data_IF_517490792813
#
_entry.id   IF_517490792813
#
_cell.length_a   1.000
_cell.length_b   1.000
_cell.length_c   1.000
_cell.angle_alpha   90.00
_cell.angle_beta   90.00
_cell.angle_gamma   90.00
#
_symmetry.space_group_name_H-M   'P 1'
#
loop_
_entity.id
_entity.type
_entity.pdbx_description
1 polymer ?
#
# COMPACT_ATOMS: atom_id res chain seq x y z
N UNK A 1 56.45 -3.22 -19.40
CA UNK A 1 55.55 -3.56 -18.99
C UNK A 1 54.14 -2.97 -18.64
N UNK A 2 53.43 -3.46 -19.17
CA UNK A 2 52.36 -2.71 -18.99
C UNK A 2 51.48 -3.07 -17.75
N UNK A 3 50.86 -1.88 -17.05
CA UNK A 3 50.13 -2.35 -15.61
C UNK A 3 49.11 -2.09 -16.30
N UNK A 4 48.23 -3.56 -15.87
CA UNK A 4 46.72 -3.68 -16.24
C UNK A 4 45.73 -3.00 -14.88
N UNK A 5 45.22 -1.89 -14.63
CA UNK A 5 44.81 -1.44 -13.37
C UNK A 5 42.96 -2.18 -14.03
N UNK A 6 42.39 -2.84 -13.41
CA UNK A 6 41.22 -2.84 -13.78
C UNK A 6 40.15 -2.69 -13.16
N UNK A 7 39.33 -2.19 -14.31
CA UNK A 7 38.14 -1.07 -14.05
C UNK A 7 37.03 -2.15 -12.94
N UNK A 8 36.68 -1.97 -11.87
CA UNK A 8 35.62 -2.32 -11.38
C UNK A 8 34.71 -1.85 -12.30
N UNK A 9 33.71 -2.63 -12.62
CA UNK A 9 32.21 -2.22 -13.28
C UNK A 9 31.31 -2.68 -12.01
N UNK A 10 31.55 -1.34 -11.90
CA UNK A 10 30.08 -1.01 -10.73
C UNK A 10 28.95 -1.52 -11.31
N UNK A 11 28.69 -2.65 -11.32
CA UNK A 11 27.02 -3.17 -11.46
C UNK A 11 25.84 -2.10 -11.11
N UNK A 12 25.11 -1.53 -11.70
CA UNK A 12 24.49 -0.12 -11.26
C UNK A 12 22.86 -1.13 -11.38
N UNK A 13 22.62 -1.03 -9.53
CA UNK A 13 21.35 -1.63 -9.32
C UNK A 13 19.86 -1.05 -10.49
N UNK A 14 19.64 -1.55 -11.58
CA UNK A 14 18.36 -1.50 -12.18
C UNK A 14 17.06 -1.02 -11.17
N UNK A 15 16.20 -0.53 -11.51
CA UNK A 15 15.06 -0.44 -10.11
C UNK A 15 14.71 -1.79 -9.99
N UNK A 16 15.15 -2.23 -8.64
CA UNK A 16 14.97 -4.14 -8.34
C UNK A 16 13.58 -3.72 -7.71
N UNK A 17 12.49 -4.72 -7.85
CA UNK A 17 11.15 -4.76 -7.55
C UNK A 17 9.79 -4.74 -9.04
N UNK A 18 9.27 -4.40 -8.28
CA UNK A 18 7.57 -3.92 -8.95
C UNK A 18 8.41 -2.03 -9.85
N UNK A 19 7.69 -2.42 -10.68
CA UNK A 19 7.73 -1.22 -11.69
C UNK A 19 6.40 -0.80 -12.41
N UNK A 20 6.24 -0.36 -13.49
CA UNK A 20 5.41 -0.05 -14.59
C UNK A 20 5.25 -1.20 -15.47
N UNK A 21 6.55 -1.76 -15.80
CA UNK A 21 6.82 -3.07 -16.55
C UNK A 21 6.05 -4.38 -16.50
N UNK A 22 5.93 -4.68 -14.81
CA UNK A 22 5.36 -5.60 -14.52
C UNK A 22 4.19 -5.69 -13.68
N UNK A 23 3.80 -4.20 -13.74
CA UNK A 23 2.22 -4.23 -13.34
C UNK A 23 1.28 -4.16 -13.92
N UNK A 24 -0.25 -4.95 -13.87
CA UNK A 24 -0.88 -4.75 -14.23
C UNK A 24 -1.62 -3.69 -14.31
N UNK A 25 -2.61 -3.11 -14.79
CA UNK A 25 -3.79 -1.82 -14.55
C UNK A 25 -5.21 -2.74 -14.99
N UNK A 26 -5.93 -2.70 -13.83
CA UNK A 26 -6.96 -3.66 -13.75
C UNK A 26 -8.43 -2.55 -13.84
N UNK A 27 -9.06 -2.46 -14.77
CA UNK A 27 -10.04 -1.31 -15.48
C UNK A 27 -11.36 -1.75 -15.24
N UNK A 28 -12.25 -1.15 -14.31
CA UNK A 28 -13.86 -1.73 -14.47
C UNK A 28 -14.66 -0.61 -15.75
N UNK A 29 -15.16 -1.53 -16.81
CA UNK A 29 -15.73 -1.01 -17.50
C UNK A 29 -17.20 -0.32 -17.46
N UNK A 30 -17.52 -0.84 -16.41
CA UNK A 30 -19.02 -0.12 -15.70
C UNK A 30 -18.83 0.62 -15.13
N UNK A 31 -17.70 1.85 -14.71
CA UNK A 31 -17.02 2.33 -13.92
C UNK A 31 -16.21 3.68 -14.69
N UNK A 32 -17.27 4.85 -15.23
CA UNK A 32 -16.83 5.86 -15.78
C UNK A 32 -15.76 6.48 -15.10
N UNK A 33 -15.56 6.35 -13.96
CA UNK A 33 -14.45 6.97 -13.24
C UNK A 33 -13.26 5.80 -13.44
N UNK A 34 -13.97 4.47 -12.86
CA UNK A 34 -12.67 3.38 -13.29
C UNK A 34 -11.77 3.78 -14.45
N UNK A 35 -12.55 4.19 -15.49
CA UNK A 35 -11.99 4.57 -17.04
C UNK A 35 -11.21 5.48 -17.05
N UNK A 36 -11.92 6.24 -16.41
CA UNK A 36 -10.98 7.61 -16.58
C UNK A 36 -9.21 7.62 -15.76
N UNK A 37 -10.03 6.97 -14.43
CA UNK A 37 -8.81 7.13 -13.55
C UNK A 37 -7.48 6.05 -14.29
N UNK A 38 -8.27 4.96 -14.83
CA UNK A 38 -7.02 3.81 -15.29
C UNK A 38 -6.13 4.43 -16.10
N UNK A 39 -7.06 5.53 -17.46
CA UNK A 39 -6.17 6.60 -18.20
C UNK A 39 -5.22 7.30 -17.96
N UNK A 40 -5.84 8.02 -16.80
CA UNK A 40 -4.58 9.00 -16.15
C UNK A 40 -2.98 8.81 -15.99
N UNK A 41 -3.52 7.29 -15.16
CA UNK A 41 -2.38 6.22 -14.43
C UNK A 41 -1.60 6.14 -15.60
N UNK A 42 -2.32 5.05 -16.63
CA UNK A 42 -1.49 4.25 -17.58
C UNK A 42 -0.36 5.43 -17.95
N UNK A 43 -0.71 6.63 -18.29
CA UNK A 43 0.13 8.10 -19.32
C UNK A 43 0.76 7.94 -17.75
N UNK A 44 0.38 8.65 -16.57
CA UNK A 44 1.40 9.11 -15.95
C UNK A 44 2.87 8.08 -15.51
N UNK A 45 2.38 6.75 -15.82
CA UNK A 45 3.34 6.36 -14.96
C UNK A 45 3.70 5.13 -16.86
N UNK A 46 3.05 5.20 -17.53
CA UNK A 46 3.65 4.62 -18.71
C UNK A 46 3.35 2.93 -18.66
N UNK A 47 2.13 2.92 -17.82
CA UNK A 47 2.04 0.96 -18.04
C UNK A 47 1.70 1.10 -19.48
N UNK A 48 2.62 -0.38 -19.60
CA UNK A 48 2.61 -0.85 -20.97
C UNK A 48 1.20 -1.51 -21.38
N UNK A 49 0.45 -0.77 -22.76
CA UNK A 49 -0.99 -1.47 -23.26
C UNK A 49 -1.22 -2.34 -22.98
N UNK A 50 -0.11 -4.00 -23.59
CA UNK A 50 -0.09 -5.10 -22.57
C UNK A 50 -0.65 -5.83 -21.16
N UNK A 51 -0.53 -4.46 -20.26
CA UNK A 51 -0.42 -4.68 -18.83
C UNK A 51 -1.82 -4.02 -18.50
N UNK A 52 -2.79 -3.46 -19.29
CA UNK A 52 -4.34 -3.08 -19.45
C UNK A 52 -4.96 -4.44 -19.31
N UNK A 53 -5.92 -4.70 -18.55
CA UNK A 53 -7.36 -5.31 -18.15
C UNK A 53 -8.27 -4.69 -17.92
N UNK A 54 -9.26 -5.19 -19.12
CA UNK A 54 -10.36 -4.40 -18.27
C UNK A 54 -11.67 -5.51 -18.03
N UNK A 55 -12.27 -5.27 -17.52
CA UNK A 55 -13.05 -6.07 -16.70
C UNK A 55 -14.55 -5.69 -16.53
N UNK A 56 -15.42 -6.39 -15.98
CA UNK A 56 -16.90 -5.23 -15.72
C UNK A 56 -17.59 -5.88 -14.23
N UNK A 57 -17.53 -5.26 -13.35
CA UNK A 57 -18.17 -5.36 -12.22
C UNK A 57 -19.09 -3.81 -11.64
N UNK A 58 -19.99 -4.26 -10.95
CA UNK A 58 -20.85 -3.28 -11.01
C UNK A 58 -20.28 -2.51 -9.70
N UNK A 59 -20.09 -0.77 -9.90
CA UNK A 59 -19.61 0.08 -8.86
C UNK A 59 -20.73 0.41 -7.35
N UNK A 60 -21.50 -0.22 -7.23
CA UNK A 60 -22.52 -0.03 -6.30
C UNK A 60 -22.37 -0.36 -4.99
N UNK A 61 -21.91 -1.90 -5.21
CA UNK A 61 -21.66 -2.40 -3.44
C UNK A 61 -20.39 -2.37 -3.01
N UNK A 62 -20.23 -2.81 -2.24
CA UNK A 62 -18.98 -2.85 -1.27
C UNK A 62 -18.34 -4.11 -1.54
N UNK A 63 -19.11 -4.79 -1.65
CA UNK A 63 -19.28 -6.17 -1.40
C UNK A 63 -19.40 -7.41 -2.90
N UNK A 64 -18.68 -7.66 -3.20
CA UNK A 64 -18.58 -9.06 -4.45
C UNK A 64 -18.80 -9.95 -3.85
N UNK A 65 -20.01 -10.91 -4.39
CA UNK A 65 -20.59 -12.61 -3.70
C UNK A 65 -18.79 -13.01 -4.22
N UNK A 66 -18.54 -14.39 -3.17
CA UNK A 66 -17.09 -14.94 -3.70
C UNK A 66 -17.44 -15.82 -5.40
N UNK A 67 -18.33 -16.42 -5.16
CA UNK A 67 -18.78 -16.96 -7.01
C UNK A 67 -18.90 -16.69 -8.24
N UNK A 68 -19.60 -15.04 -7.84
CA UNK A 68 -19.19 -13.89 -8.80
C UNK A 68 -17.67 -13.06 -8.80
N UNK A 69 -17.01 -13.25 -8.12
CA UNK A 69 -15.35 -12.93 -8.13
C UNK A 69 -14.37 -14.54 -8.64
N UNK A 70 -14.94 -15.44 -8.24
CA UNK A 70 -13.86 -16.81 -8.64
C UNK A 70 -14.05 -16.32 -10.09
N UNK A 71 -15.17 -16.01 -10.99
CA UNK A 71 -15.58 -15.64 -12.08
C UNK A 71 -14.41 -14.57 -12.89
N UNK A 72 -14.47 -13.28 -12.17
CA UNK A 72 -13.80 -12.50 -12.84
C UNK A 72 -11.93 -12.47 -12.44
N UNK A 73 -11.81 -13.55 -11.52
CA UNK A 73 -10.38 -13.72 -10.78
C UNK A 73 -9.98 -15.31 -12.05
N UNK A 74 -10.11 -15.80 -12.35
CA UNK A 74 -10.06 -16.28 -13.81
C UNK A 74 -9.91 -15.67 -15.08
N UNK A 75 -10.90 -14.88 -15.20
CA UNK A 75 -10.47 -13.87 -16.47
C UNK A 75 -9.55 -13.06 -16.21
N UNK A 76 -9.31 -12.46 -15.39
CA UNK A 76 -8.29 -11.55 -14.99
C UNK A 76 -6.63 -12.25 -15.34
N UNK A 77 -7.06 -13.53 -14.35
CA UNK A 77 -5.57 -14.21 -14.67
C UNK A 77 -5.58 -14.54 -15.93
N UNK A 78 -6.18 -15.26 -16.74
CA UNK A 78 -5.92 -16.09 -18.06
C UNK A 78 -5.49 -14.62 -19.14
N UNK A 79 -6.04 -13.69 -18.49
CA UNK A 79 -5.33 -12.02 -19.31
C UNK A 79 -4.35 -11.31 -19.17
N UNK A 80 -3.67 -11.30 -17.73
CA UNK A 80 -2.35 -10.62 -17.13
C UNK A 80 -1.16 -11.90 -17.93
N UNK A 81 -0.65 -11.28 -18.36
CA UNK A 81 0.87 -11.38 -19.12
C UNK A 81 1.88 -11.81 -18.05
N UNK A 82 2.35 -13.29 -18.75
CA UNK A 82 3.56 -14.13 -17.47
C UNK A 82 4.29 -13.02 -16.49
N UNK A 83 5.14 -11.93 -17.54
CA UNK A 83 5.78 -11.21 -16.48
C UNK A 83 5.22 -9.82 -15.33
N UNK A 84 4.23 -10.14 -15.47
CA UNK A 84 3.11 -8.95 -14.20
C UNK A 84 3.15 -9.90 -12.83
N UNK A 85 4.13 -9.15 -12.25
CA UNK A 85 4.06 -9.47 -10.52
C UNK A 85 2.91 -9.16 -9.79
N UNK A 86 2.06 -7.42 -9.89
CA UNK A 86 1.78 -6.98 -9.40
C UNK A 86 0.04 -6.32 -9.87
N UNK A 87 -0.55 -6.12 -9.18
CA UNK A 87 -2.01 -5.56 -9.92
C UNK A 87 -2.24 -4.54 -9.16
N UNK A 88 -3.02 -3.44 -9.79
CA UNK A 88 -3.59 -2.04 -9.44
C UNK A 88 -4.54 -2.00 -9.68
N UNK A 89 -6.09 -2.18 -8.73
CA UNK A 89 -7.51 -1.95 -9.22
C UNK A 89 -7.60 -0.51 -9.28
N UNK A 90 -8.06 0.29 -10.96
CA UNK A 90 -8.66 2.08 -10.58
C UNK A 90 -10.13 2.03 -10.19
N UNK A 91 -10.65 1.95 -8.71
CA UNK A 91 -11.76 2.03 -8.65
C UNK A 91 -11.86 2.12 -7.20
N UNK A 92 -12.81 2.48 -6.97
CA UNK A 92 -13.37 2.45 -4.89
C UNK A 92 -13.91 1.55 -4.59
N UNK A 93 -15.15 1.30 -5.09
CA UNK A 93 -16.14 0.21 -4.98
C UNK A 93 -16.18 -0.27 -5.99
N UNK A 94 -16.20 -1.97 -6.10
CA UNK A 94 -16.27 -2.64 -4.96
C UNK A 94 -14.68 -2.92 -3.96
N UNK A 95 -14.26 -2.83 -3.30
CA UNK A 95 -13.44 -2.94 -2.14
C UNK A 95 -13.45 -4.55 -0.72
N UNK A 96 -14.45 -5.42 -1.38
CA UNK A 96 -14.36 -6.53 -0.47
C UNK A 96 -15.44 -7.30 -1.17
N UNK A 97 -14.79 -8.83 -1.12
CA UNK A 97 -14.91 -10.10 -1.43
C UNK A 97 -15.19 -10.82 -0.38
N UNK A 98 -16.65 -11.15 -0.25
CA UNK A 98 -17.28 -12.04 1.16
C UNK A 98 -16.61 -11.33 2.52
N UNK A 99 -15.48 -12.01 2.74
CA UNK A 99 -14.76 -11.93 4.37
C UNK A 99 -13.81 -11.11 4.22
N UNK A 100 -13.11 -11.36 2.81
CA UNK A 100 -11.39 -10.79 2.24
C UNK A 100 -12.05 -9.47 2.21
N UNK A 101 -10.94 -8.31 1.77
CA UNK A 101 -10.48 -7.26 1.16
C UNK A 101 -10.22 -8.17 -0.36
N UNK A 102 -10.69 -6.72 -0.92
CA UNK A 102 -10.61 -7.07 -2.53
C UNK A 102 -9.20 -7.16 -3.00
N UNK A 103 -8.51 -6.27 -2.23
CA UNK A 103 -6.91 -6.53 -2.82
C UNK A 103 -6.15 -7.67 -2.31
N UNK A 104 -6.71 -8.68 -1.44
CA UNK A 104 -5.77 -9.77 -0.51
C UNK A 104 -6.57 -10.93 -1.67
N UNK A 105 -8.04 -10.83 -1.98
CA UNK A 105 -8.72 -10.90 -2.67
C UNK A 105 -7.87 -11.77 -4.35
N UNK A 106 -7.67 -10.24 -4.97
CA UNK A 106 -7.15 -10.74 -6.18
C UNK A 106 -5.72 -10.83 -5.44
N UNK A 107 -5.06 -10.77 -4.54
CA UNK A 107 -3.90 -11.17 -4.57
C UNK A 107 -3.48 -12.74 -4.35
N UNK A 108 -4.15 -13.33 -3.41
CA UNK A 108 -4.10 -14.44 -3.62
C UNK A 108 -5.40 -15.39 -3.48
N UNK A 109 -6.50 -15.30 -4.49
CA UNK A 109 -7.84 -15.58 -4.65
C UNK A 109 -8.41 -15.57 -3.46
N UNK A 110 -9.40 -15.87 -3.74
CA UNK A 110 -10.49 -15.93 -2.08
C UNK A 110 -10.38 -17.17 -1.62
N UNK A 111 -10.31 -17.29 -0.34
CA UNK A 111 -9.85 -18.26 0.38
C UNK A 111 -10.36 -17.77 1.86
N UNK A 112 -11.31 -18.53 2.63
CA UNK A 112 -11.67 -18.16 3.83
C UNK A 112 -11.03 -18.37 4.59
N UNK A 113 -9.68 -19.17 4.72
CA UNK A 113 -8.90 -19.61 5.58
C UNK A 113 -7.61 -17.99 5.34
N UNK A 114 -8.11 -16.83 4.69
CA UNK A 114 -7.62 -15.43 5.30
C UNK A 114 -8.24 -14.87 5.88
N UNK A 115 -9.51 -15.31 6.54
CA UNK A 115 -10.80 -14.62 6.99
C UNK A 115 -10.87 -15.22 8.26
N UNK A 116 -11.04 -14.85 9.30
CA UNK A 116 -11.67 -14.78 10.37
C UNK A 116 -12.91 -14.50 11.28
N UNK A 117 -14.02 -15.25 11.97
CA UNK A 117 -14.70 -14.38 12.86
C UNK A 117 -14.12 -14.48 13.97
N UNK A 118 -14.31 -12.99 14.73
CA UNK A 118 -13.60 -12.98 15.82
C UNK A 118 -12.09 -12.58 16.10
N UNK A 119 -11.75 -12.57 17.86
CA UNK A 119 -10.10 -12.66 17.67
C UNK A 119 -9.60 -14.54 17.83
N UNK A 120 -9.51 -14.53 15.96
CA UNK A 120 -8.71 -15.69 15.41
C UNK A 120 -6.92 -15.13 14.63
N UNK A 121 -6.33 -16.11 14.23
CA UNK A 121 -5.28 -15.80 13.68
C UNK A 121 -5.50 -16.40 11.93
N UNK A 122 -5.34 -15.18 10.71
CA UNK A 122 -5.99 -16.08 9.54
C UNK A 122 -4.40 -15.92 9.20
N UNK A 123 -4.90 -17.01 7.50
CA UNK A 123 -3.26 -17.24 6.81
C UNK A 123 -2.26 -16.34 6.74
N UNK A 124 -1.09 -16.55 6.91
CA UNK A 124 -0.24 -15.65 7.15
C UNK A 124 0.21 -15.47 5.93
N UNK A 125 0.90 -14.20 4.68
CA UNK A 125 1.17 -14.21 3.50
C UNK A 125 2.83 -14.50 3.34
N UNK A 126 3.22 -15.17 2.37
CA UNK A 126 4.63 -15.86 2.25
C UNK A 126 5.15 -14.88 1.39
N UNK A 127 4.69 -13.77 1.08
CA UNK A 127 5.35 -12.45 0.72
C UNK A 127 5.94 -11.50 2.24
N UNK A 128 5.44 -12.02 3.16
CA UNK A 128 5.49 -10.96 4.53
C UNK A 128 6.81 -11.01 4.41
N UNK A 129 7.64 -9.69 5.30
CA UNK A 129 9.27 -9.90 5.72
C UNK A 129 10.04 -10.25 4.20
N UNK A 130 9.85 -10.57 3.13
CA UNK A 130 10.26 -11.53 2.36
C UNK A 130 11.90 -10.75 1.67
N UNK A 131 12.49 -10.88 0.87
CA UNK A 131 13.30 -9.65 0.06
C UNK A 131 13.62 -10.12 -1.49
N UNK A 132 12.33 -10.64 -1.43
CA UNK A 132 11.81 -10.89 -2.74
C UNK A 132 11.53 -9.98 -3.69
N UNK A 133 12.05 -9.39 -5.49
CA UNK A 133 11.08 -8.55 -6.04
C UNK A 133 10.25 -9.19 -6.96
N UNK A 134 10.37 -10.30 -7.16
CA UNK A 134 9.34 -11.07 -8.29
C UNK A 134 8.34 -11.89 -7.07
N UNK A 135 7.37 -11.40 -6.73
CA UNK A 135 6.78 -11.76 -5.47
C UNK A 135 5.68 -13.12 -6.29
N UNK A 136 4.90 -12.88 -7.81
CA UNK A 136 4.07 -13.33 -8.11
C UNK A 136 5.25 -15.28 -8.65
N UNK A 137 6.65 -14.35 -9.32
CA UNK A 137 7.00 -15.81 -9.55
C UNK A 137 7.82 -16.56 -8.65
N UNK A 138 8.04 -15.81 -7.08
CA UNK A 138 8.57 -16.87 -6.49
C UNK A 138 8.17 -17.22 -5.51
N UNK A 139 6.43 -16.76 -5.07
CA UNK A 139 5.57 -17.25 -4.26
C UNK A 139 3.97 -16.89 -4.59
N UNK A 140 4.00 -17.50 -5.98
CA UNK A 140 2.34 -17.09 -6.54
C UNK A 140 2.07 -15.87 -6.37
N UNK A 141 2.21 -15.05 -5.49
CA UNK A 141 1.43 -13.82 -4.93
C UNK A 141 1.45 -12.36 -6.15
N UNK A 142 0.20 -11.63 -6.32
CA UNK A 142 0.29 -10.59 -7.13
C UNK A 142 0.02 -9.67 -5.59
N UNK A 143 0.93 -8.75 -5.27
CA UNK A 143 0.25 -7.59 -4.58
C UNK A 143 -0.46 -7.04 -5.17
N UNK A 144 -1.20 -5.96 -4.71
CA UNK A 144 -2.42 -5.54 -4.96
C UNK A 144 -2.75 -4.50 -4.26
N UNK A 145 -2.83 -3.26 -4.98
CA UNK A 145 -3.29 -1.61 -4.22
C UNK A 145 -4.81 -1.52 -5.38
N UNK A 146 -5.42 0.00 -4.48
CA UNK A 146 -6.22 0.37 -5.36
C UNK A 146 -6.45 1.77 -5.37
N UNK A 147 -6.52 2.29 -6.41
CA UNK A 147 -6.17 3.89 -6.60
C UNK A 147 -8.02 3.95 -6.18
N UNK A 148 -8.02 4.39 -5.28
CA UNK A 148 -9.17 4.58 -4.67
C UNK A 148 -9.11 6.41 -3.95
N UNK A 149 -10.51 6.77 -3.95
CA UNK A 149 -10.70 8.48 -3.47
C UNK A 149 -12.08 9.00 -3.60
N UNK A 150 -12.24 9.82 -2.89
CA UNK A 150 -13.70 10.18 -3.26
C UNK A 150 -14.03 10.93 -4.55
N UNK A 151 -13.69 11.44 -5.37
CA UNK A 151 -13.75 12.11 -6.53
C UNK A 151 -12.45 11.95 -7.17
N UNK A 152 -12.56 12.16 -8.38
CA UNK A 152 -11.28 12.21 -9.50
C UNK A 152 -10.26 13.15 -9.32
N UNK A 153 -10.81 14.17 -8.90
CA UNK A 153 -9.48 15.12 -8.29
C UNK A 153 -8.63 15.03 -7.30
N UNK A 154 -9.38 13.87 -6.53
CA UNK A 154 -8.23 13.56 -5.15
C UNK A 154 -7.62 12.48 -5.73
N UNK A 155 -7.89 11.77 -6.50
CA UNK A 155 -7.30 10.50 -7.74
C UNK A 155 -6.50 10.78 -8.10
N UNK A 156 -6.66 11.74 -8.89
CA UNK A 156 -6.04 12.53 -9.88
C UNK A 156 -4.37 13.03 -9.12
N UNK A 157 -4.98 14.26 -7.79
CA UNK A 157 -3.77 14.57 -6.95
C UNK A 157 -2.99 12.95 -6.75
N UNK A 158 -3.29 11.72 -5.81
CA UNK A 158 -3.03 11.14 -5.34
C UNK A 158 -1.33 10.35 -5.95
N UNK A 159 -1.94 10.53 -7.64
CA UNK A 159 -1.47 9.90 -8.89
C UNK A 159 -0.38 10.95 -9.05
N UNK A 160 -0.27 12.16 -8.99
CA UNK A 160 0.84 13.04 -9.33
C UNK A 160 1.32 13.11 -8.36
N UNK A 161 0.98 12.87 -6.88
CA UNK A 161 2.24 13.26 -5.65
C UNK A 161 2.76 11.66 -5.92
N UNK A 162 2.30 10.69 -6.39
CA UNK A 162 3.09 9.31 -5.91
C UNK A 162 4.28 9.37 -7.47
N UNK A 163 3.92 9.96 -8.12
CA UNK A 163 4.97 10.10 -9.34
C UNK A 163 5.95 11.12 -9.14
N UNK A 164 5.81 12.42 -8.32
CA UNK A 164 6.72 13.65 -7.67
C UNK A 164 7.63 12.84 -6.36
N UNK A 165 7.24 11.68 -6.11
CA UNK A 165 7.94 11.12 -4.83
C UNK A 165 9.15 10.37 -5.33
N UNK A 166 8.88 9.83 -6.47
CA UNK A 166 10.31 9.07 -7.34
C UNK A 166 11.48 9.45 -7.02
N UNK A 167 12.33 8.96 -6.32
CA UNK A 167 14.09 9.52 -6.42
C UNK A 167 14.00 10.43 -5.26
N UNK A 168 13.58 10.99 -4.91
CA UNK A 168 13.32 12.15 -3.70
C UNK A 168 14.40 12.55 -3.20
N UNK A 169 14.41 10.93 -2.58
CA UNK A 169 15.22 11.20 -1.01
C UNK A 169 14.84 12.08 0.04
N UNK A 170 13.24 12.23 0.68
CA UNK A 170 12.92 13.24 1.22
C UNK A 170 13.90 12.97 2.91
N UNK A 171 14.23 14.33 2.85
CA UNK A 171 14.08 14.82 4.81
C UNK A 171 12.89 14.93 5.25
N UNK A 172 12.27 13.69 5.53
CA UNK A 172 10.54 13.57 6.60
C UNK A 172 11.17 12.95 7.84
N UNK A 173 9.80 12.74 8.23
CA UNK A 173 10.07 12.09 9.69
C UNK A 173 9.01 11.13 9.96
N UNK A 174 9.29 9.97 10.64
CA UNK A 174 8.35 8.74 10.65
C UNK A 174 7.42 8.96 11.76
N UNK A 175 6.50 9.42 12.30
CA UNK A 175 5.64 10.04 13.15
C UNK A 175 4.85 8.10 14.14
N UNK A 176 5.52 7.59 14.83
CA UNK A 176 4.69 6.38 15.43
C UNK A 176 4.10 7.07 16.63
N UNK A 177 2.71 7.26 16.70
CA UNK A 177 2.07 7.44 17.82
C UNK A 177 1.25 6.48 18.34
N UNK A 178 1.14 6.73 19.78
CA UNK A 178 0.88 5.38 20.35
C UNK A 178 -0.47 6.71 21.04
N UNK A 179 -1.60 6.29 21.27
CA UNK A 179 -2.77 7.14 22.01
C UNK A 179 -3.39 6.30 23.09
N UNK A 180 -4.08 7.42 23.96
CA UNK A 180 -4.95 6.89 24.95
C UNK A 180 -5.34 5.21 24.80
N UNK A 181 -6.02 5.18 23.76
CA UNK A 181 -7.10 3.64 23.45
C UNK A 181 -5.82 2.97 23.41
N UNK A 182 -5.55 1.61 24.68
CA UNK A 182 -4.86 0.62 24.79
C UNK A 182 -5.64 -0.55 23.86
N UNK A 183 -6.31 -0.50 23.45
CA UNK A 183 -6.97 -1.67 22.94
C UNK A 183 -6.35 -1.56 21.24
N UNK A 184 -5.96 -0.10 20.55
CA UNK A 184 -5.45 0.22 19.33
C UNK A 184 -3.82 0.34 19.10
N UNK A 185 -3.46 0.52 20.69
CA UNK A 185 -1.94 0.62 20.73
C UNK A 185 -1.62 -0.12 20.65
N UNK A 186 -1.57 -1.40 20.50
CA UNK A 186 -1.12 -2.80 20.24
C UNK A 186 0.25 -2.96 19.71
N UNK A 187 0.79 -2.00 18.57
CA UNK A 187 1.71 -1.29 18.08
C UNK A 187 3.16 -1.03 19.02
N UNK A 188 2.80 -0.17 20.01
CA UNK A 188 3.68 0.50 20.91
C UNK A 188 4.94 -0.37 21.00
N UNK A 189 4.59 -1.34 21.36
CA UNK A 189 6.42 -1.85 21.69
C UNK A 189 7.00 -2.32 20.30
N UNK A 190 6.93 -2.07 19.04
CA UNK A 190 7.20 -1.85 18.31
C UNK A 190 7.69 -0.67 18.15
N UNK A 191 7.09 0.17 18.34
CA UNK A 191 7.30 1.83 17.57
C UNK A 191 8.28 2.43 18.66
N UNK A 192 8.14 1.82 19.46
CA UNK A 192 9.47 2.44 20.86
C UNK A 192 10.97 2.02 20.38
N UNK A 193 11.00 0.60 20.23
CA UNK A 193 11.86 -0.28 19.88
C UNK A 193 12.63 0.32 18.72
N UNK A 194 11.50 0.84 17.78
CA UNK A 194 11.84 1.16 16.46
C UNK A 194 12.66 3.01 16.31
N UNK A 195 12.18 3.27 17.35
CA UNK A 195 12.55 4.58 17.60
C UNK A 195 13.61 4.72 18.58
N UNK A 196 13.99 4.20 19.44
CA UNK A 196 14.97 3.64 20.35
C UNK A 196 16.34 3.65 19.39
N UNK A 197 15.90 2.31 18.41
CA UNK A 197 17.24 1.63 18.40
C UNK A 197 17.20 2.04 16.96
N UNK A 198 17.15 2.76 15.84
CA UNK A 198 17.10 3.17 14.67
C UNK A 198 18.40 4.67 14.43
N UNK A 199 19.22 3.96 13.79
CA UNK A 199 20.64 4.83 13.24
C UNK A 199 20.15 5.11 11.75
N UNK A 200 19.60 5.70 11.24
CA UNK A 200 19.49 6.15 9.74
C UNK A 200 19.81 7.02 9.21
N UNK A 201 19.30 7.69 8.18
CA UNK A 201 18.94 8.98 7.82
C UNK A 201 17.52 9.42 8.35
N UNK A 202 16.31 8.48 8.24
CA UNK A 202 15.60 9.18 8.52
C UNK A 202 14.90 9.40 9.76
N UNK A 203 14.61 10.27 10.26
CA UNK A 203 13.91 10.70 11.54
C UNK A 203 12.60 9.90 11.77
N UNK A 204 12.84 9.06 13.12
CA UNK A 204 12.00 8.45 13.72
C UNK A 204 11.45 8.75 14.94
N UNK A 205 10.37 9.45 15.05
CA UNK A 205 9.64 9.45 16.37
C UNK A 205 8.66 9.09 16.69
N UNK A 206 9.26 8.34 17.95
CA UNK A 206 7.31 7.86 19.51
C UNK A 206 7.21 8.89 19.40
N UNK A 207 5.68 8.82 19.75
CA UNK A 207 4.95 10.16 20.78
C UNK A 207 3.92 9.71 21.46
N UNK A 208 3.83 9.73 22.31
CA UNK A 208 2.45 9.89 23.33
C UNK A 208 1.26 10.56 23.12
N UNK A 209 0.89 10.68 21.93
CA UNK A 209 -0.55 11.85 22.31
C UNK A 209 -1.71 10.89 21.40
N UNK A 210 -2.62 11.51 21.70
CA UNK A 210 -3.94 11.21 20.86
C UNK A 210 -4.17 11.64 19.17
N UNK A 211 -3.77 12.69 18.69
CA UNK A 211 -3.38 13.18 17.75
C UNK A 211 -2.17 13.94 17.24
N UNK A 212 -1.62 14.03 16.32
CA UNK A 212 0.02 14.51 15.91
C UNK A 212 -0.62 15.85 15.32
N UNK A 213 -0.35 16.95 15.49
CA UNK A 213 -0.45 18.45 15.13
C UNK A 213 0.49 19.37 14.42
N UNK A 214 0.33 20.27 13.48
CA UNK A 214 1.33 21.71 12.68
C UNK A 214 2.38 20.77 12.15
N UNK A 215 2.43 19.58 11.99
CA UNK A 215 4.15 18.47 11.49
C UNK A 215 3.99 19.27 10.13
N UNK A 216 5.14 19.95 9.34
CA UNK A 216 5.29 19.86 8.05
C UNK A 216 6.10 18.69 6.88
N UNK A 217 6.72 17.87 7.55
CA UNK A 217 8.03 16.62 7.09
C UNK A 217 7.38 15.62 7.21
N UNK A 218 5.99 15.42 7.55
CA UNK A 218 5.44 13.71 7.92
C UNK A 218 5.41 12.81 6.65
N UNK A 219 6.65 11.65 6.56
CA UNK A 219 6.38 10.77 5.87
C UNK A 219 5.95 9.63 6.15
N UNK A 220 5.83 9.07 7.20
CA UNK A 220 4.97 8.73 7.99
C UNK A 220 4.03 8.78 8.82
N UNK A 221 2.83 7.82 8.91
CA UNK A 221 2.16 8.31 10.09
C UNK A 221 1.35 6.95 10.55
N UNK A 222 1.67 6.56 11.84
CA UNK A 222 1.07 5.00 12.57
C UNK A 222 0.35 5.41 13.55
N UNK A 223 -0.66 5.34 13.95
CA UNK A 223 -1.41 5.41 15.18
C UNK A 223 -2.50 4.24 15.29
N UNK A 224 -3.08 4.44 15.92
CA UNK A 224 -4.28 3.91 17.05
C UNK A 224 -5.70 4.26 17.08
N UNK A 225 -5.73 5.41 16.88
CA UNK A 225 -7.27 6.30 16.58
C UNK A 225 -8.14 6.01 15.74
N UNK A 226 -9.10 6.49 15.91
CA UNK A 226 -10.93 6.04 15.60
C UNK A 226 -11.32 7.03 14.57
N UNK A 227 -10.50 8.32 15.05
CA UNK A 227 -10.78 9.13 14.62
C UNK A 227 -9.71 10.11 14.55
N UNK A 228 -8.50 10.94 13.75
CA UNK A 228 -7.24 11.34 13.77
C UNK A 228 -7.70 12.89 13.77
N UNK A 229 -7.47 13.51 14.44
CA UNK A 229 -7.53 15.06 14.63
C UNK A 229 -6.64 15.77 13.80
N UNK A 230 -6.68 16.96 13.35
CA UNK A 230 -5.62 17.69 13.09
C UNK A 230 -4.91 17.64 11.61
N UNK A 231 -5.42 16.15 10.75
CA UNK A 231 -4.99 16.05 9.56
C UNK A 231 -4.90 17.40 8.87
N UNK A 232 -6.00 18.41 8.79
CA UNK A 232 -5.83 19.63 8.64
C UNK A 232 -4.55 21.00 8.40
N UNK A 233 -3.83 20.44 9.65
CA UNK A 233 -2.85 20.67 9.96
C UNK A 233 -1.25 20.36 9.79
N UNK A 234 -1.51 19.08 9.29
CA UNK A 234 -0.42 18.06 9.16
C UNK A 234 0.01 18.70 7.30
N UNK A 235 1.31 18.64 6.96
CA UNK A 235 1.98 18.52 5.22
C UNK A 235 2.44 17.17 5.17
N UNK A 236 2.35 16.26 4.85
CA UNK A 236 2.64 14.72 4.04
C UNK A 236 3.42 15.35 2.90
N UNK A 237 4.74 15.03 2.68
CA UNK A 237 6.16 14.62 1.81
C UNK A 237 5.11 14.09 0.81
N UNK A 238 5.59 14.06 -0.75
CA UNK A 238 5.05 13.16 -1.42
C UNK A 238 6.34 11.81 -1.58
N UNK A 239 4.98 10.59 -1.31
CA UNK A 239 5.66 9.49 -1.10
C UNK A 239 5.16 9.11 0.48
N UNK A 240 4.59 9.48 1.23
CA UNK A 240 4.13 9.63 2.76
C UNK A 240 3.38 8.35 2.62
N UNK A 241 3.33 7.59 3.67
CA UNK A 241 2.27 6.66 4.12
C UNK A 241 1.96 6.79 5.35
N UNK A 242 0.46 6.63 5.61
CA UNK A 242 -0.24 7.11 6.93
C UNK A 242 -1.43 5.93 7.31
N UNK A 243 -1.52 4.99 8.16
CA UNK A 243 -2.80 4.44 8.68
C UNK A 243 -2.87 4.32 10.18
N UNK A 244 -4.13 3.66 10.70
CA UNK A 244 -4.48 3.80 12.15
C UNK A 244 -5.21 2.30 12.03
N UNK A 245 -4.52 1.95 13.24
CA UNK A 245 -5.11 0.72 13.49
C UNK A 245 -6.21 0.55 14.73
N UNK A 246 -7.34 0.33 13.15
CA UNK A 246 -8.86 0.09 13.88
C UNK A 246 -9.52 -0.87 13.04
N UNK A 247 -10.81 -1.52 13.61
CA UNK A 247 -11.43 -2.27 13.01
C UNK A 247 -12.26 -1.85 12.02
N UNK A 248 -12.60 -0.58 11.34
CA UNK A 248 -13.30 -0.54 9.83
C UNK A 248 -12.21 0.49 9.02
N UNK A 249 -11.24 1.00 9.41
CA UNK A 249 -10.64 2.11 8.47
C UNK A 249 -10.75 1.42 6.75
N UNK A 250 -10.48 0.34 6.56
CA UNK A 250 -10.58 0.11 5.41
C UNK A 250 -12.46 -0.20 4.61
N UNK A 251 -12.98 0.04 5.76
CA UNK A 251 -14.72 0.73 4.81
C UNK A 251 -14.92 2.04 4.14
N UNK A 252 -14.39 1.98 2.97
CA UNK A 252 -13.94 3.15 2.23
C UNK A 252 -15.30 4.06 1.91
N UNK A 253 -16.45 3.29 1.51
CA UNK A 253 -17.81 4.34 1.79
C UNK A 253 -18.55 4.31 3.11
N UNK A 254 -18.05 3.94 4.38
CA UNK A 254 -18.67 3.69 6.00
C UNK A 254 -18.65 5.46 6.49
N UNK A 255 -19.54 4.86 7.94
CA UNK A 255 -19.92 5.46 8.58
C UNK A 255 -19.46 5.21 10.00
N UNK A 256 -18.45 5.87 10.73
CA UNK A 256 -18.78 5.01 12.25
C UNK A 256 -16.66 5.01 12.39
N UNK A 257 -15.78 5.11 11.22
CA UNK A 257 -14.74 5.16 11.89
C UNK A 257 -14.21 5.99 10.50
N UNK A 258 -13.03 7.18 10.77
CA UNK A 258 -12.12 7.19 9.92
C UNK A 258 -12.01 6.14 8.77
N UNK A 259 -12.33 6.55 7.66
CA UNK A 259 -12.02 5.83 6.49
C UNK A 259 -10.43 6.14 6.08
N UNK A 260 -10.12 5.26 5.53
CA UNK A 260 -8.22 5.41 5.28
C UNK A 260 -8.24 6.69 3.71
N UNK A 261 -9.44 6.78 3.20
CA UNK A 261 -9.15 8.04 2.43
C UNK A 261 -9.50 8.72 3.19
N UNK A 262 -9.24 8.96 3.89
CA UNK A 262 -9.34 10.84 4.61
C UNK A 262 -7.67 11.03 4.81
N UNK A 263 -6.78 10.17 5.16
CA UNK A 263 -5.39 10.12 5.00
C UNK A 263 -4.77 10.54 3.26
N UNK A 264 -5.42 10.02 2.22
CA UNK A 264 -5.28 10.88 1.15
C UNK A 264 -5.89 11.90 0.51
N UNK A 265 -6.83 12.22 1.06
CA UNK A 265 -7.23 13.78 1.08
C UNK A 265 -6.50 14.81 1.74
N UNK A 266 -5.93 14.47 2.97
CA UNK A 266 -5.15 14.82 3.99
C UNK A 266 -3.54 14.65 2.95
N UNK A 267 -3.33 14.14 1.99
CA UNK A 267 -1.77 14.57 2.06
C UNK A 267 -0.74 13.17 1.28
N UNK A 268 -1.04 11.90 1.98
CA UNK A 268 -1.00 10.79 1.99
C UNK A 268 -0.74 10.21 0.70
N UNK A 269 -0.03 9.60 0.40
CA UNK A 269 0.31 8.74 -1.26
C UNK A 269 -0.19 7.30 -0.83
N UNK A 270 0.11 6.86 0.17
CA UNK A 270 -0.48 5.75 0.25
C UNK A 270 -0.88 5.22 1.98
N UNK A 271 -2.38 4.27 2.40
CA UNK A 271 -2.90 3.98 3.46
C UNK A 271 -3.52 2.36 3.03
N UNK A 272 -3.72 1.72 4.42
CA UNK A 272 -3.88 0.41 4.80
C UNK A 272 -5.05 0.37 5.53
N UNK A 273 -5.87 -0.33 4.97
CA UNK A 273 -7.48 -0.36 6.96
C UNK A 273 -8.01 -1.51 6.72
N UNK A 274 -8.52 -2.25 7.79
CA UNK A 274 -9.17 -3.66 7.61
C UNK A 274 -10.58 -2.95 6.92
N UNK A 275 -10.77 -4.16 6.28
CA UNK A 275 -12.78 -4.18 5.95
C UNK A 275 -13.94 -4.69 6.56
N UNK A 276 -13.04 -5.69 7.57
CA UNK A 276 -13.85 -6.32 8.38
C UNK A 276 -13.05 -5.94 9.99
N UNK A 277 -13.72 -6.59 10.89
CA UNK A 277 -13.05 -5.82 12.48
C UNK A 277 -12.08 -7.41 12.15
N UNK A 278 -11.21 -6.73 12.69
CA UNK A 278 -10.01 -7.20 12.73
C UNK A 278 -9.55 -7.41 14.60
N UNK A 279 -9.81 -8.22 15.11
CA UNK A 279 -9.36 -8.20 16.80
C UNK A 279 -7.51 -7.91 16.62
N UNK A 280 -7.40 -7.21 17.47
CA UNK A 280 -6.13 -6.13 17.79
C UNK A 280 -5.16 -6.80 17.61
N UNK A 281 -4.78 -7.75 16.68
CA UNK A 281 -3.50 -8.64 16.71
C UNK A 281 -2.42 -7.62 15.33
N UNK A 282 -1.81 -7.02 16.51
CA UNK A 282 -0.65 -6.45 14.97
C UNK A 282 -0.25 -6.71 13.97
N UNK A 283 -0.51 -8.33 13.79
CA UNK A 283 0.18 -9.21 12.34
C UNK A 283 -1.05 -8.80 11.13
N UNK A 284 -2.28 -7.98 11.19
CA UNK A 284 -3.35 -7.66 10.98
C UNK A 284 -2.89 -6.20 10.14
N UNK A 285 -2.05 -5.58 10.43
CA UNK A 285 -1.49 -4.29 10.36
C UNK A 285 -0.11 -4.20 10.37
N UNK A 286 0.16 -3.36 9.24
CA UNK A 286 1.60 -2.79 8.57
C UNK A 286 2.59 -2.61 10.12
N UNK A 287 3.20 -3.43 9.98
CA UNK A 287 5.02 -3.69 10.73
C UNK A 287 5.98 -2.57 10.41
N UNK A 288 5.93 -0.94 11.41
CA UNK A 288 6.60 -0.24 10.83
C UNK A 288 7.75 -0.20 10.64
N UNK A 289 8.73 -1.00 11.17
CA UNK A 289 9.89 -2.03 11.20
C UNK A 289 9.95 -2.41 9.19
N UNK A 290 9.21 -2.93 9.11
CA UNK A 290 9.23 -3.83 8.15
C UNK A 290 9.19 -2.93 6.98
N UNK A 291 7.96 -1.79 7.15
CA UNK A 291 7.67 -1.03 5.87
C UNK A 291 8.89 0.13 5.95
N UNK A 292 9.29 0.41 6.76
CA UNK A 292 10.71 1.41 6.49
C UNK A 292 11.53 0.61 6.07
N UNK A 293 12.02 -0.34 6.40
CA UNK A 293 13.31 -1.15 5.96
C UNK A 293 13.20 -1.28 4.41
N UNK A 294 11.71 -1.85 3.70
CA UNK A 294 11.50 -2.04 2.70
C UNK A 294 11.83 -0.72 1.60
N UNK A 295 11.05 0.31 2.31
CA UNK A 295 11.12 1.40 1.59
C UNK A 295 12.13 2.74 1.83
N UNK A 296 13.22 2.45 2.87
CA UNK A 296 14.65 2.76 2.69
C UNK A 296 15.51 2.00 1.82
N UNK A 297 15.06 0.88 1.23
CA UNK A 297 15.80 0.00 0.33
C UNK A 297 15.50 0.61 -0.67
N UNK A 298 14.68 1.40 -1.36
CA UNK A 298 14.26 1.88 -2.44
C UNK A 298 13.00 0.99 -3.18
N UNK A 299 12.53 -0.08 -2.40
CA UNK A 299 11.36 -0.52 -2.58
C UNK A 299 10.02 0.17 -3.10
N UNK A 300 9.06 0.20 -3.94
CA UNK A 300 7.95 0.59 -3.92
C UNK A 300 6.76 0.97 -2.68
N UNK A 301 5.99 1.88 -2.72
CA UNK A 301 5.33 1.68 -1.50
C UNK A 301 3.75 0.51 -1.53
N UNK A 302 3.83 -0.62 -3.08
CA UNK A 302 3.02 -1.57 -3.08
C UNK A 302 4.40 -2.77 -2.54
N UNK A 303 5.01 -3.06 -2.88
CA UNK A 303 6.34 -3.54 -1.76
C UNK A 303 6.44 -3.92 -0.55
N UNK A 304 6.86 -2.23 0.11
CA UNK A 304 6.88 -1.69 1.85
C UNK A 304 5.75 -2.17 2.69
N UNK A 305 4.49 -2.23 1.68
CA UNK A 305 2.92 -2.13 2.65
C UNK A 305 2.71 -3.68 2.65
N UNK A 306 2.85 -4.59 1.73
CA UNK A 306 2.27 -5.74 1.36
C UNK A 306 3.75 -6.60 2.29
N UNK A 307 4.71 -6.58 2.23
CA UNK A 307 5.30 -7.23 2.99
C UNK A 307 5.74 -6.96 4.16
N UNK A 308 5.42 -5.91 4.79
CA UNK A 308 4.83 -5.45 6.55
C UNK A 308 3.56 -5.62 7.17
N UNK A 309 2.47 -6.46 6.17
CA UNK A 309 1.71 -6.80 6.63
C UNK A 309 1.45 -8.87 6.89
N UNK A 310 1.83 -9.18 7.88
CA UNK A 310 1.46 -10.87 8.21
C UNK A 310 0.08 -11.27 7.41
N UNK A 311 -0.86 -11.12 8.09
CA UNK A 311 -2.23 -11.66 8.29
C UNK A 311 -3.27 -9.88 7.00
N UNK A 312 -3.00 -10.37 6.07
CA UNK A 312 -3.42 -9.49 5.04
C UNK A 312 -4.56 -9.74 4.44
N UNK A 313 -5.54 -10.93 4.61
CA UNK A 313 -6.94 -11.33 4.23
C UNK A 313 -8.04 -10.00 4.05
N UNK A 314 -8.02 -9.12 5.60
CA UNK A 314 -9.11 -8.42 5.78
C UNK A 314 -8.82 -7.07 5.86
N UNK A 315 -7.63 -6.93 5.31
CA UNK A 315 -7.03 -5.32 5.05
C UNK A 315 -6.93 -5.12 3.43
N UNK A 316 -7.45 -3.90 3.24
CA UNK A 316 -7.63 -3.53 2.05
C UNK A 316 -6.07 -2.38 1.98
N UNK A 317 -5.43 -2.00 1.07
CA UNK A 317 -4.13 -1.23 0.67
C UNK A 317 -4.91 0.11 -0.45
N UNK A 318 -4.83 0.95 -0.07
CA UNK A 318 -4.84 2.21 -1.22
C UNK A 318 -3.76 3.06 -1.13
N UNK A 319 -3.67 3.28 -2.49
CA UNK A 319 -2.26 4.20 -3.14
C UNK A 319 -1.93 4.39 -4.00
N UNK A 320 -1.17 4.82 -4.33
CA UNK A 320 -0.15 5.33 -5.65
C UNK A 320 0.87 4.04 -5.46
N UNK A 321 1.03 3.10 -6.28
CA UNK A 321 1.38 1.74 -5.64
C UNK A 321 3.24 2.20 -6.21
N UNK A 322 3.42 2.47 -6.86
CA UNK A 322 4.76 3.04 -7.66
C UNK A 322 5.98 4.02 -6.92
N UNK A 323 5.24 4.27 -6.48
CA UNK A 323 6.45 5.68 -5.46
C UNK A 323 7.39 4.91 -5.08
N UNK A 324 8.77 5.83 -5.25
CA UNK A 324 9.53 5.25 -4.23
C UNK A 324 10.92 6.14 -4.36
N UNK A 325 10.69 7.06 -2.86
CA UNK A 325 11.47 8.57 -2.62
C UNK A 325 12.42 7.96 -2.51
N UNK A 326 12.71 6.68 -2.09
CA UNK A 326 14.18 5.72 -1.65
C UNK A 326 15.14 5.51 -2.61
N UNK A 327 14.27 5.17 -3.41
CA UNK A 327 14.92 4.01 -4.67
C UNK A 327 16.38 5.60 -5.31
N UNK A 328 17.33 4.71 -5.68
CA UNK A 328 18.59 5.44 -6.81
C UNK A 328 17.82 5.79 -8.01
N UNK A 329 18.04 6.64 -8.63
CA UNK A 329 17.68 7.20 -9.69
C UNK A 329 18.20 6.80 -10.75
N UNK A 330 17.85 5.70 -12.02
CA UNK A 330 18.54 5.05 -12.94
C UNK A 330 19.61 6.13 -14.03
N UNK A 331 21.20 6.10 -13.22
CA UNK A 331 22.24 6.28 -14.29
C UNK A 331 22.70 7.55 -12.44
N UNK A 332 21.88 7.72 -11.66
CA UNK A 332 23.00 8.72 -11.20
C UNK A 332 24.45 7.88 -9.94
N UNK A 333 25.64 8.21 -10.49
CA UNK A 333 26.38 8.08 -9.60
C UNK A 333 26.93 8.52 -8.45
#
# INVERSE_FOLDING_TARGET
MFAFIGKVLAVVPNPTGITSANLALIVNDEDPFSIRVAQHYQIARRIPPENVIHIRIKPVASMIDPAVFDKIKMEVDRRTPAHVQAYLLAWTLPYRVGCMSITSAFAFGFDSAFCAEGCKPTKTSSYFSSMSEAPFSDFGVRPTMMLAGLNESQVDSLIDRGVRADYTQPDGTAYLVTTGDKARSTRTPAFRKLADGFHGSLKIRHLETDALTGKKDVLLYFTGAIWVEGLDTLEFLPGAAADHLTSAGGVLDGIGQMSILRWLEAGATASYGAVVEPCNYPQKFPHPGIFIANYLRGESLIESYWKSVAWPGQGVFVGEPLARPFALKPGTE
#
